data_IF_243717285146
#
_entry.id   IF_243717285146
#
_cell.length_a   1.000
_cell.length_b   1.000
_cell.length_c   1.000
_cell.angle_alpha   90.00
_cell.angle_beta   90.00
_cell.angle_gamma   90.00
#
_symmetry.space_group_name_H-M   'P 1'
#
loop_
_entity.id
_entity.type
_entity.pdbx_description
1 polymer ?
#
# COMPACT_ATOMS: atom_id res chain seq x y z
N UNK A 1 1.18 -9.90 5.86
CA UNK A 1 1.29 -8.24 6.28
C UNK A 1 0.99 -7.25 5.09
N UNK A 2 0.19 -6.73 5.20
CA UNK A 2 -0.15 -5.98 3.94
C UNK A 2 1.39 -5.33 2.86
N UNK A 3 2.05 -4.67 3.63
CA UNK A 3 3.26 -4.22 3.02
C UNK A 3 4.13 -5.18 2.84
N UNK A 4 4.50 -5.82 3.25
CA UNK A 4 4.76 -7.98 3.02
C UNK A 4 4.47 -8.21 1.07
N UNK A 5 3.21 -8.21 1.36
CA UNK A 5 2.53 -8.94 0.01
C UNK A 5 2.68 -7.37 -0.80
N UNK A 6 2.41 -6.36 -0.47
CA UNK A 6 2.48 -4.91 -1.44
C UNK A 6 4.45 -5.23 -2.18
N UNK A 7 4.91 -5.51 -1.41
CA UNK A 7 6.79 -5.89 -1.30
C UNK A 7 6.85 -6.65 -2.50
N UNK A 8 6.20 -8.30 -2.22
CA UNK A 8 6.30 -9.32 -3.35
C UNK A 8 5.74 -9.11 -4.75
N UNK A 9 4.67 -8.18 -4.63
CA UNK A 9 3.89 -7.84 -5.99
C UNK A 9 5.42 -6.91 -6.47
N UNK A 10 5.79 -5.89 -5.70
CA UNK A 10 6.84 -5.15 -6.60
C UNK A 10 7.95 -5.56 -6.89
N UNK A 11 8.36 -6.77 -6.73
CA UNK A 11 9.54 -7.49 -7.56
C UNK A 11 8.87 -8.60 -8.81
N UNK A 12 7.75 -8.51 -8.97
CA UNK A 12 7.43 -8.97 -10.14
C UNK A 12 6.91 -7.50 -11.10
N UNK A 13 7.04 -6.72 -11.17
CA UNK A 13 6.61 -5.29 -11.82
C UNK A 13 8.16 -5.23 -12.72
N UNK A 14 7.87 -4.83 -14.13
CA UNK A 14 9.25 -4.61 -14.76
C UNK A 14 10.09 -3.26 -14.87
N UNK A 15 11.02 -3.24 -14.53
CA UNK A 15 12.28 -2.77 -14.48
C UNK A 15 12.02 -1.20 -15.75
N UNK A 16 11.38 0.02 -15.45
CA UNK A 16 11.61 1.04 -16.39
C UNK A 16 11.29 2.64 -15.08
N UNK A 17 11.52 3.19 -15.58
CA UNK A 17 11.37 4.91 -14.93
C UNK A 17 10.23 4.66 -14.34
N UNK A 18 9.01 4.35 -14.94
CA UNK A 18 7.77 4.96 -14.62
C UNK A 18 7.13 3.86 -13.45
N UNK A 19 7.87 2.83 -14.03
CA UNK A 19 7.24 1.64 -12.72
C UNK A 19 8.19 1.78 -11.29
N UNK A 20 9.33 2.33 -11.26
CA UNK A 20 9.77 2.79 -10.18
C UNK A 20 9.71 4.00 -9.63
N UNK A 21 8.78 5.14 -10.03
CA UNK A 21 8.48 5.79 -9.72
C UNK A 21 6.90 5.19 -8.73
N UNK A 22 6.27 4.43 -9.30
CA UNK A 22 5.61 3.68 -8.90
C UNK A 22 5.69 3.03 -7.58
N UNK A 23 6.47 2.00 -7.95
CA UNK A 23 6.65 0.57 -6.57
C UNK A 23 7.35 1.36 -5.59
N UNK A 24 7.95 2.23 -5.83
CA UNK A 24 8.65 3.35 -4.34
C UNK A 24 7.67 3.94 -3.93
N UNK A 25 6.19 4.47 -4.33
CA UNK A 25 5.17 5.06 -3.94
C UNK A 25 4.57 3.86 -3.00
N UNK A 26 4.29 2.50 -3.99
CA UNK A 26 3.33 1.48 -3.41
C UNK A 26 4.11 1.07 -2.04
N UNK A 27 5.80 1.16 -1.86
CA UNK A 27 6.22 0.29 -1.11
C UNK A 27 6.00 1.83 0.19
N UNK A 28 6.13 3.19 0.07
CA UNK A 28 6.33 3.76 1.19
C UNK A 28 4.66 3.77 2.36
N UNK A 29 3.46 4.09 1.40
CA UNK A 29 2.28 4.10 1.48
C UNK A 29 2.00 2.84 1.95
N UNK A 30 2.03 1.30 1.68
CA UNK A 30 1.91 0.52 2.52
C UNK A 30 2.40 0.08 3.55
N UNK A 31 3.83 0.36 3.92
CA UNK A 31 4.32 0.11 4.54
C UNK A 31 3.91 1.30 6.27
N UNK A 32 3.76 2.67 5.44
CA UNK A 32 2.48 3.69 6.33
C UNK A 32 1.31 3.28 7.15
N UNK A 33 1.05 2.54 6.69
CA UNK A 33 -0.42 1.67 7.24
C UNK A 33 0.12 1.00 8.45
N UNK A 34 1.07 -0.38 8.37
CA UNK A 34 1.63 -0.94 9.45
C UNK A 34 2.04 -0.17 10.62
N UNK A 35 2.86 0.85 9.99
CA UNK A 35 3.48 1.88 11.28
C UNK A 35 2.44 2.47 11.99
N UNK A 36 1.65 3.15 11.34
CA UNK A 36 0.30 3.80 11.96
C UNK A 36 -0.58 2.94 12.64
N UNK A 37 -0.56 1.89 12.09
CA UNK A 37 -1.48 0.69 13.13
C UNK A 37 -0.99 1.03 14.27
N UNK A 38 0.16 0.38 14.28
CA UNK A 38 1.22 0.53 15.65
C UNK A 38 1.14 1.59 16.79
N UNK A 39 1.18 2.64 15.70
CA UNK A 39 1.24 4.00 16.39
C UNK A 39 -0.39 4.13 16.92
N UNK A 40 -1.31 3.89 16.28
CA UNK A 40 -2.79 4.18 17.00
C UNK A 40 -2.86 2.97 18.13
N UNK A 41 -2.10 1.44 18.23
CA UNK A 41 -2.67 0.94 19.10
C UNK A 41 -2.15 1.43 20.54
N UNK A 42 -0.88 2.16 20.19
CA UNK A 42 -0.60 3.09 21.64
C UNK A 42 -0.69 4.46 21.54
N UNK A 43 -2.04 4.56 21.32
CA UNK A 43 -2.72 5.89 21.54
C UNK A 43 -3.06 6.20 22.70
N UNK A 44 -3.32 7.88 23.19
CA UNK A 44 -3.09 8.35 24.47
C UNK A 44 -4.98 7.87 25.28
N UNK A 45 -5.44 8.10 24.28
CA UNK A 45 -7.23 8.41 24.45
C UNK A 45 -7.85 8.12 23.08
N UNK A 46 -8.81 7.81 23.55
CA UNK A 46 -10.42 7.37 22.04
C UNK A 46 -10.07 8.15 20.98
N UNK A 47 -9.82 9.46 21.07
CA UNK A 47 -9.43 11.07 20.31
C UNK A 47 -8.45 11.03 19.29
N UNK A 48 -7.29 10.37 19.90
CA UNK A 48 -5.80 10.25 19.69
C UNK A 48 -5.85 8.76 18.68
N UNK A 49 -6.98 7.68 19.06
CA UNK A 49 -6.94 6.25 18.18
C UNK A 49 -7.78 6.45 17.15
N UNK A 50 -9.06 7.54 16.98
CA UNK A 50 -9.46 7.66 16.29
C UNK A 50 -9.04 8.87 14.86
N UNK A 51 -8.18 9.22 15.51
CA UNK A 51 -7.07 10.62 14.79
C UNK A 51 -6.15 9.57 13.47
N UNK A 52 -5.45 8.95 14.40
CA UNK A 52 -4.44 7.74 14.08
C UNK A 52 -5.03 7.24 12.82
N UNK A 53 -5.84 6.52 12.91
CA UNK A 53 -7.47 5.34 12.03
C UNK A 53 -7.64 6.10 10.65
N UNK A 54 -7.62 7.86 10.89
CA UNK A 54 -7.65 8.18 9.83
C UNK A 54 -6.48 8.46 8.95
N UNK A 55 -5.74 8.71 9.74
CA UNK A 55 -4.29 8.92 8.66
C UNK A 55 -3.95 7.63 8.06
N UNK A 56 -3.89 6.39 9.24
CA UNK A 56 -3.99 5.39 7.95
C UNK A 56 -4.67 4.71 7.08
N UNK A 57 -6.26 5.51 7.41
CA UNK A 57 -7.33 5.36 5.81
C UNK A 57 -6.60 5.70 4.76
N UNK A 58 -6.10 7.08 5.40
CA UNK A 58 -5.74 7.60 3.81
C UNK A 58 -4.48 7.04 3.57
N UNK A 59 -3.63 6.27 4.14
CA UNK A 59 -1.98 5.43 3.76
C UNK A 59 -2.91 4.29 3.01
N UNK A 60 -3.97 3.65 3.40
CA UNK A 60 -4.47 2.48 2.77
C UNK A 60 -4.81 3.05 1.58
N UNK A 61 -5.63 4.24 1.53
CA UNK A 61 -6.52 4.78 -0.09
C UNK A 61 -5.49 5.38 -1.06
N UNK A 62 -3.72 5.56 -0.48
CA UNK A 62 -3.22 5.93 -1.42
C UNK A 62 -2.26 4.68 -1.73
N UNK A 63 -2.58 3.66 -1.16
CA UNK A 63 -1.95 2.31 -1.40
C UNK A 63 -2.93 1.61 -2.64
N UNK A 64 -4.23 1.78 -2.71
CA UNK A 64 -5.38 0.67 -3.07
C UNK A 64 -5.04 1.46 -4.35
N UNK A 65 -4.72 2.97 -4.34
CA UNK A 65 -4.42 3.57 -5.83
C UNK A 65 -3.48 3.62 -6.73
N UNK A 66 -2.23 3.05 -6.07
CA UNK A 66 -1.01 2.73 -6.56
C UNK A 66 -1.54 1.20 -7.71
N UNK A 67 -2.16 0.15 -7.13
CA UNK A 67 -2.18 -0.91 -7.05
C UNK A 67 -3.53 -1.20 -8.32
N UNK A 68 -4.57 -0.49 -8.48
CA UNK A 68 -5.04 0.15 -9.24
C UNK A 68 -4.79 0.49 -10.58
N UNK A 69 -3.27 1.24 -11.07
CA UNK A 69 -2.56 1.94 -11.33
C UNK A 69 -1.68 0.84 -11.79
N UNK A 70 -1.42 0.28 -11.44
CA UNK A 70 -0.65 -1.16 -11.64
C UNK A 70 -1.51 -2.10 -12.74
N UNK A 71 -3.04 -2.23 -12.11
CA UNK A 71 -3.66 -2.83 -12.43
C UNK A 71 -4.41 -2.71 -14.14
N UNK A 72 -4.62 -1.49 -14.59
CA UNK A 72 -4.73 -0.84 -15.42
C UNK A 72 -3.48 -0.74 -16.67
N UNK A 73 -2.17 -1.02 -16.04
CA UNK A 73 -0.69 -1.62 -16.95
C UNK A 73 -1.36 -3.15 -17.57
N UNK A 74 -0.90 -3.44 -18.83
CA UNK A 74 -1.19 -4.96 -19.20
C UNK A 74 -0.08 -5.38 -18.59
N UNK A 75 0.14 -5.60 -17.76
CA UNK A 75 1.14 -6.51 -16.68
C UNK A 75 0.06 -7.58 -15.79
N UNK A 76 -1.22 -7.70 -16.08
CA UNK A 76 -2.51 -8.55 -15.79
C UNK A 76 -2.17 -9.98 -16.29
N UNK A 77 -1.65 -9.94 -17.55
CA UNK A 77 -1.33 -11.64 -17.56
C UNK A 77 -0.49 -12.79 -17.07
N UNK A 78 0.66 -12.12 -16.13
CA UNK A 78 1.57 -13.17 -15.32
C UNK A 78 1.25 -12.96 -13.91
N UNK A 79 1.00 -11.66 -13.41
CA UNK A 79 1.46 -11.37 -11.90
C UNK A 79 -0.18 -11.07 -10.82
N UNK A 80 -0.57 -11.98 -10.84
CA UNK A 80 -2.06 -12.25 -10.23
C UNK A 80 -2.37 -11.27 -9.32
N UNK A 81 -2.55 -9.99 -9.79
CA UNK A 81 -3.15 -8.44 -8.92
C UNK A 81 -4.37 -8.89 -8.32
N UNK A 82 -4.93 -9.85 -8.50
CA UNK A 82 -6.80 -9.90 -8.41
C UNK A 82 -6.53 -10.17 -6.63
N UNK A 83 -5.24 -10.77 -6.54
CA UNK A 83 -5.21 -11.07 -4.62
C UNK A 83 -5.21 -10.05 -3.84
N UNK A 84 -4.99 -8.70 -3.95
CA UNK A 84 -4.51 -7.51 -3.23
C UNK A 84 -5.93 -6.22 -3.49
N UNK A 85 -6.72 -6.93 -4.34
CA UNK A 85 -8.47 -6.03 -4.34
C UNK A 85 -9.14 -6.29 -4.01
N UNK A 86 -9.20 -7.65 -3.20
CA UNK A 86 -10.20 -7.74 -2.36
C UNK A 86 -11.14 -7.21 -1.00
#
# INVERSE_FOLDING_TARGET
>A
MFSFECWELCKLIPKSREFDAWVRQLIRSSSSVGANYRAACRAKSDKDFINKLKILEEELDESMFWLEMFQKTEINEKNNLNVLLK
#
